data_IF_291914090387
#
_entry.id   IF_291914090387
#
_cell.length_a   1.000
_cell.length_b   1.000
_cell.length_c   1.000
_cell.angle_alpha   90.00
_cell.angle_beta   90.00
_cell.angle_gamma   90.00
#
_symmetry.space_group_name_H-M   'P 1'
#
loop_
_entity.id
_entity.type
_entity.pdbx_description
1 polymer ?
#
# COMPACT_ATOMS: atom_id res chain seq x y z
N UNK A 1 25.82 -35.50 -68.04
CA UNK A 1 25.53 -33.92 -67.98
C UNK A 1 23.96 -33.48 -67.18
N UNK A 2 23.76 -33.32 -66.60
CA UNK A 2 22.56 -32.81 -65.85
C UNK A 2 22.17 -32.08 -64.99
N UNK A 3 21.84 -31.01 -64.13
CA UNK A 3 22.39 -30.46 -63.27
C UNK A 3 21.45 -30.31 -62.32
N UNK A 4 22.48 -30.48 -60.83
CA UNK A 4 21.80 -30.51 -59.60
C UNK A 4 20.56 -29.27 -58.90
N UNK A 5 19.71 -30.08 -58.28
CA UNK A 5 18.56 -29.72 -58.51
C UNK A 5 18.87 -29.36 -56.39
N UNK A 6 18.84 -27.92 -56.18
CA UNK A 6 18.72 -27.78 -54.87
C UNK A 6 17.70 -27.56 -54.21
N UNK A 7 16.76 -28.50 -53.64
CA UNK A 7 15.62 -28.90 -53.16
C UNK A 7 15.76 -27.67 -51.67
N UNK A 8 15.00 -26.44 -51.87
CA UNK A 8 15.23 -25.30 -50.90
C UNK A 8 13.65 -26.12 -49.55
N UNK A 9 14.05 -26.73 -48.23
CA UNK A 9 13.19 -26.68 -47.58
C UNK A 9 12.70 -25.45 -47.29
N UNK A 10 11.25 -25.65 -47.37
CA UNK A 10 10.28 -24.47 -46.37
C UNK A 10 10.41 -24.99 -45.00
N UNK A 11 11.10 -24.34 -44.33
CA UNK A 11 11.01 -24.57 -42.51
C UNK A 11 9.43 -23.67 -42.53
N UNK A 12 8.65 -24.68 -42.38
CA UNK A 12 7.43 -24.12 -41.82
C UNK A 12 7.68 -23.78 -40.43
N UNK A 13 7.65 -22.32 -40.18
CA UNK A 13 7.55 -21.82 -38.74
C UNK A 13 6.31 -22.32 -37.82
N UNK A 14 6.45 -22.93 -37.89
CA UNK A 14 4.98 -23.08 -36.73
C UNK A 14 5.20 -22.48 -35.26
N UNK A 15 4.20 -21.32 -35.63
CA UNK A 15 3.85 -20.44 -34.50
C UNK A 15 3.29 -21.46 -33.35
N UNK A 16 3.98 -21.58 -32.67
CA UNK A 16 3.63 -21.76 -31.40
C UNK A 16 2.90 -20.90 -30.54
N UNK A 17 1.84 -21.16 -29.63
CA UNK A 17 0.99 -19.74 -29.31
C UNK A 17 1.73 -19.54 -27.93
N UNK A 18 2.16 -18.42 -28.02
CA UNK A 18 2.75 -18.26 -26.80
C UNK A 18 1.91 -18.25 -25.29
N UNK A 19 2.66 -19.58 -24.80
CA UNK A 19 1.92 -19.42 -23.60
C UNK A 19 2.73 -18.65 -22.89
N UNK A 20 1.95 -17.75 -22.40
CA UNK A 20 2.33 -16.54 -21.23
C UNK A 20 2.57 -17.82 -20.07
N UNK A 21 3.85 -17.45 -19.88
CA UNK A 21 4.65 -18.17 -18.52
C UNK A 21 3.48 -17.80 -17.69
N UNK A 22 2.84 -18.55 -16.63
CA UNK A 22 1.99 -18.33 -15.49
C UNK A 22 2.87 -18.17 -14.31
N UNK A 23 3.36 -17.07 -14.05
CA UNK A 23 3.91 -16.67 -13.00
C UNK A 23 3.33 -17.46 -11.54
N UNK A 24 4.29 -18.36 -10.77
CA UNK A 24 3.56 -18.60 -9.47
C UNK A 24 4.58 -18.00 -8.70
N UNK A 25 3.89 -18.42 -7.36
CA UNK A 25 4.63 -17.85 -5.98
C UNK A 25 6.12 -18.80 -6.28
N UNK A 26 6.08 -19.50 -6.95
CA UNK A 26 7.83 -19.96 -7.13
C UNK A 26 8.46 -19.32 -7.76
N UNK A 27 8.07 -18.84 -8.85
CA UNK A 27 8.99 -17.34 -9.51
C UNK A 27 9.89 -16.42 -8.86
N UNK A 28 8.39 -15.84 -7.62
CA UNK A 28 8.92 -14.81 -6.96
C UNK A 28 9.94 -15.24 -6.07
N UNK A 29 9.75 -16.27 -5.66
CA UNK A 29 10.90 -16.62 -4.75
C UNK A 29 12.39 -16.83 -5.32
N UNK A 30 12.03 -17.25 -6.77
CA UNK A 30 13.15 -17.55 -7.57
C UNK A 30 13.60 -16.43 -7.75
N UNK A 31 13.03 -15.24 -8.15
CA UNK A 31 13.88 -14.07 -8.33
C UNK A 31 14.39 -13.21 -7.00
N UNK A 32 13.71 -13.40 -6.47
CA UNK A 32 14.13 -12.76 -4.83
C UNK A 32 15.48 -13.71 -4.50
N UNK A 33 15.28 -14.86 -4.46
CA UNK A 33 17.00 -15.91 -4.39
C UNK A 33 18.29 -15.58 -5.10
N UNK A 34 17.67 -15.26 -6.68
CA UNK A 34 18.31 -14.96 -7.84
C UNK A 34 18.97 -13.49 -7.84
N UNK A 35 18.53 -12.55 -6.92
CA UNK A 35 18.56 -11.04 -6.94
C UNK A 35 19.13 -10.35 -5.34
N UNK A 36 19.76 -11.40 -4.27
CA UNK A 36 19.79 -10.75 -2.91
C UNK A 36 21.18 -10.21 -2.77
N UNK A 37 22.01 -10.75 -3.72
CA UNK A 37 23.11 -10.02 -4.02
C UNK A 37 23.75 -9.00 -5.22
N UNK A 38 22.68 -8.78 -5.81
CA UNK A 38 22.50 -8.58 -7.08
C UNK A 38 23.08 -6.76 -6.58
N UNK A 39 24.03 -6.22 -7.23
CA UNK A 39 24.71 -4.83 -6.68
C UNK A 39 24.23 -3.70 -7.92
N UNK A 40 23.81 -2.47 -7.46
CA UNK A 40 23.46 -1.38 -8.47
C UNK A 40 24.47 -1.01 -9.81
N UNK A 41 24.04 -0.62 -10.60
CA UNK A 41 25.62 -0.63 -11.94
C UNK A 41 24.53 0.83 -12.55
N UNK A 42 23.76 1.62 -11.65
CA UNK A 42 23.28 2.80 -11.87
C UNK A 42 24.33 3.50 -10.74
N UNK A 43 23.88 5.11 -10.23
CA UNK A 43 24.63 5.87 -9.14
C UNK A 43 23.11 7.14 -9.28
N UNK A 44 23.42 7.76 -8.11
CA UNK A 44 22.37 9.18 -7.98
C UNK A 44 22.35 9.94 -9.13
N UNK A 45 21.62 10.24 -9.15
CA UNK A 45 21.28 11.33 -10.49
C UNK A 45 20.39 10.34 -11.56
N UNK A 46 21.26 9.13 -11.81
CA UNK A 46 21.10 8.54 -12.96
C UNK A 46 19.33 8.49 -13.50
N UNK A 47 19.28 8.38 -14.92
CA UNK A 47 17.48 8.61 -15.05
C UNK A 47 17.59 7.57 -16.46
N UNK A 48 17.19 6.26 -15.44
CA UNK A 48 16.78 4.94 -16.60
C UNK A 48 15.78 5.33 -17.57
N UNK A 49 16.12 5.05 -18.39
CA UNK A 49 15.50 4.69 -19.68
C UNK A 49 15.45 2.75 -20.81
N UNK A 50 13.81 2.98 -20.94
CA UNK A 50 13.80 1.74 -21.70
C UNK A 50 14.91 0.97 -22.10
N UNK A 51 15.77 1.11 -22.86
CA UNK A 51 17.08 0.85 -23.69
C UNK A 51 18.48 0.39 -22.43
N UNK A 52 18.29 0.87 -21.19
CA UNK A 52 19.05 0.47 -20.70
C UNK A 52 18.13 0.02 -19.01
N UNK A 53 16.74 -0.67 -19.41
CA UNK A 53 16.18 -1.38 -18.22
C UNK A 53 16.79 -2.29 -17.68
N UNK A 54 17.85 -3.31 -18.42
CA UNK A 54 18.26 -4.51 -18.16
C UNK A 54 19.36 -3.81 -16.38
N UNK A 55 19.72 -2.91 -15.99
CA UNK A 55 20.02 -2.11 -15.02
C UNK A 55 19.45 -2.00 -13.93
N UNK A 56 18.05 -1.83 -14.44
CA UNK A 56 16.85 -1.77 -12.91
C UNK A 56 16.15 -3.54 -12.83
N UNK A 57 16.02 -4.47 -13.64
CA UNK A 57 15.33 -5.42 -13.34
C UNK A 57 15.99 -6.49 -12.33
N UNK A 58 16.75 -6.63 -11.48
CA UNK A 58 17.36 -7.04 -10.70
C UNK A 58 16.79 -6.45 -9.33
N UNK A 59 16.29 -4.94 -9.55
CA UNK A 59 15.46 -4.84 -8.37
C UNK A 59 14.10 -4.63 -8.43
N UNK A 60 13.33 -5.01 -9.35
CA UNK A 60 12.22 -4.67 -9.73
C UNK A 60 11.61 -6.31 -9.79
N UNK A 61 10.53 -6.82 -8.62
CA UNK A 61 10.03 -7.91 -8.60
C UNK A 61 9.54 -8.25 -10.37
N UNK A 62 9.86 -9.42 -11.04
CA UNK A 62 9.48 -9.95 -12.46
C UNK A 62 7.98 -9.79 -12.53
N UNK A 63 6.92 -10.26 -11.67
CA UNK A 63 6.06 -9.29 -11.82
C UNK A 63 4.98 -8.09 -12.19
N UNK A 64 6.06 -7.39 -11.86
CA UNK A 64 6.13 -5.71 -12.08
C UNK A 64 6.63 -5.09 -13.20
N UNK A 65 7.60 -6.47 -13.82
CA UNK A 65 8.53 -6.05 -14.92
C UNK A 65 8.09 -5.05 -16.19
N UNK A 66 6.51 -6.04 -16.65
CA UNK A 66 5.94 -5.78 -17.69
C UNK A 66 5.06 -4.94 -17.69
N UNK A 67 4.62 -4.50 -16.63
CA UNK A 67 4.30 -2.65 -15.90
C UNK A 67 4.60 -1.50 -16.04
N UNK A 68 6.02 -1.73 -15.22
CA UNK A 68 7.21 -0.86 -14.41
C UNK A 68 8.51 -0.30 -16.16
N UNK A 69 8.33 -1.78 -17.19
CA UNK A 69 9.80 -1.70 -17.57
C UNK A 69 8.48 -1.55 -19.55
N UNK A 70 8.80 0.05 -19.95
CA UNK A 70 8.03 0.15 -20.78
C UNK A 70 8.78 1.19 -21.89
N UNK A 71 8.54 1.14 -23.15
CA UNK A 71 8.96 1.94 -24.00
C UNK A 71 8.42 3.75 -23.61
N UNK A 72 9.85 4.63 -23.69
CA UNK A 72 9.19 5.94 -23.15
C UNK A 72 9.30 6.37 -21.38
N UNK A 73 9.55 4.86 -21.16
CA UNK A 73 9.91 4.93 -18.97
C UNK A 73 10.67 5.79 -18.86
N UNK A 74 10.96 6.59 -17.71
CA UNK A 74 11.79 7.46 -17.12
C UNK A 74 11.69 7.28 -15.68
N UNK A 75 13.12 6.71 -15.08
CA UNK A 75 13.13 6.38 -13.30
C UNK A 75 14.08 7.21 -13.16
N UNK A 76 13.91 8.08 -12.55
CA UNK A 76 14.71 8.62 -11.63
C UNK A 76 15.77 8.42 -10.10
N UNK A 77 16.64 8.23 -10.62
CA UNK A 77 17.45 7.28 -9.86
C UNK A 77 17.89 8.40 -8.13
N UNK A 78 17.22 8.52 -7.06
CA UNK A 78 17.41 9.33 -6.30
C UNK A 78 17.61 8.55 -4.62
N UNK A 79 18.52 8.71 -3.95
CA UNK A 79 18.48 8.69 -2.29
C UNK A 79 17.42 9.45 -1.84
N UNK A 80 16.51 8.30 -0.58
CA UNK A 80 15.67 8.70 -0.48
C UNK A 80 16.03 9.63 0.90
N UNK A 81 17.34 9.48 1.48
CA UNK A 81 18.02 10.20 2.50
C UNK A 81 17.48 9.43 3.62
N UNK A 82 17.84 9.83 4.75
CA UNK A 82 17.18 9.56 5.83
C UNK A 82 15.83 9.46 6.68
N UNK A 83 15.25 8.06 6.36
CA UNK A 83 13.76 7.55 6.60
C UNK A 83 13.44 7.52 7.55
N UNK A 84 14.62 7.14 8.95
CA UNK A 84 13.90 6.86 10.53
C UNK A 84 12.82 7.62 11.04
N UNK A 85 12.73 6.41 11.65
CA UNK A 85 10.76 7.24 12.04
C UNK A 85 11.41 8.16 13.07
N UNK A 86 10.26 9.02 14.08
CA UNK A 86 10.57 9.61 14.64
C UNK A 86 11.21 9.45 16.27
N UNK A 87 12.39 10.29 16.90
CA UNK A 87 13.11 9.59 17.81
C UNK A 87 11.86 9.24 19.08
N UNK A 88 11.09 9.27 19.60
CA UNK A 88 9.79 9.08 20.36
C UNK A 88 9.61 8.01 20.36
N UNK A 89 9.50 6.66 18.91
CA UNK A 89 9.51 5.87 18.29
C UNK A 89 10.47 4.89 18.68
N UNK A 90 11.42 5.41 18.21
CA UNK A 90 13.19 4.94 18.42
C UNK A 90 13.26 4.64 19.93
N UNK A 91 12.95 5.72 20.40
CA UNK A 91 13.09 5.45 22.10
C UNK A 91 12.44 4.78 22.84
N UNK A 92 10.78 4.29 22.38
CA UNK A 92 10.13 3.75 22.66
C UNK A 92 10.75 2.38 22.23
N UNK A 93 10.89 1.89 21.06
CA UNK A 93 11.32 0.85 20.38
C UNK A 93 12.51 0.39 21.63
N UNK A 94 14.05 1.12 22.02
CA UNK A 94 14.82 0.74 22.63
C UNK A 94 14.29 0.40 24.48
N UNK A 95 13.32 1.05 25.24
CA UNK A 95 13.02 0.72 25.35
C UNK A 95 12.42 -0.61 26.16
N UNK A 96 11.45 -0.92 25.46
CA UNK A 96 10.62 -1.98 25.32
C UNK A 96 11.19 -3.42 24.66
N UNK A 97 12.52 -2.92 24.24
CA UNK A 97 13.31 -4.29 23.25
C UNK A 97 13.08 -5.59 23.74
N UNK A 98 12.74 -6.50 23.39
CA UNK A 98 12.73 -7.96 24.43
C UNK A 98 11.36 -8.59 24.91
N UNK A 99 10.37 -7.12 25.34
CA UNK A 99 9.42 -7.62 26.04
C UNK A 99 8.24 -8.18 25.17
N UNK A 100 8.42 -8.24 24.30
CA UNK A 100 6.83 -8.10 23.40
C UNK A 100 7.60 -10.10 23.34
N UNK A 101 6.22 -10.38 22.55
CA UNK A 101 6.40 -12.20 22.55
C UNK A 101 4.55 -12.75 21.77
N UNK A 102 5.45 -13.52 20.82
CA UNK A 102 4.65 -14.46 20.29
C UNK A 102 3.76 -15.70 21.06
N UNK A 103 2.41 -15.84 21.36
CA UNK A 103 1.41 -17.00 21.75
C UNK A 103 1.79 -17.71 20.91
N UNK A 104 1.12 -18.84 21.11
CA UNK A 104 0.91 -20.11 20.10
C UNK A 104 0.40 -19.66 19.46
N UNK A 105 -0.85 -19.30 19.38
CA UNK A 105 -1.99 -19.37 18.05
C UNK A 105 -1.54 -17.84 17.26
N UNK A 106 0.05 -17.19 17.48
CA UNK A 106 0.42 -16.10 16.32
C UNK A 106 0.02 -14.50 17.57
N UNK A 107 -0.38 -14.67 18.36
CA UNK A 107 -0.98 -13.19 19.14
C UNK A 107 0.06 -12.54 19.71
N UNK A 108 0.30 -11.50 19.21
CA UNK A 108 1.67 -10.74 20.36
C UNK A 108 0.96 -10.59 21.67
N UNK A 109 1.56 -10.68 22.56
CA UNK A 109 1.60 -10.47 24.15
C UNK A 109 2.82 -9.77 24.82
N UNK A 110 2.42 -8.92 25.09
CA UNK A 110 3.53 -8.08 26.34
C UNK A 110 3.83 -7.16 25.82
N UNK A 111 3.09 -6.53 24.62
CA UNK A 111 4.03 -5.44 23.17
C UNK A 111 3.03 -4.15 24.20
N UNK A 112 3.72 -2.89 24.34
CA UNK A 112 4.02 -1.90 24.93
C UNK A 112 3.80 -0.58 23.61
N UNK A 113 4.83 -0.55 23.08
CA UNK A 113 4.99 0.59 22.03
C UNK A 113 6.27 0.58 21.48
N UNK A 114 6.70 0.86 20.34
CA UNK A 114 8.16 1.02 19.35
C UNK A 114 7.47 -0.38 18.23
N UNK A 115 8.67 -0.32 17.55
CA UNK A 115 8.89 -1.87 17.18
C UNK A 115 9.38 -3.22 17.80
N UNK A 116 7.99 -4.01 17.76
CA UNK A 116 8.15 -5.18 18.74
C UNK A 116 9.63 -5.92 18.48
N UNK A 117 10.03 -6.27 17.50
CA UNK A 117 10.57 -7.39 17.56
C UNK A 117 11.93 -6.78 16.77
N UNK A 118 13.15 -7.39 16.43
CA UNK A 118 14.43 -7.03 15.86
C UNK A 118 14.35 -7.78 14.62
N UNK A 119 14.68 -7.14 13.30
CA UNK A 119 14.17 -7.53 11.66
C UNK A 119 16.23 -8.26 11.74
N UNK A 120 16.99 -7.66 12.45
CA UNK A 120 18.08 -8.56 12.02
C UNK A 120 18.52 -9.78 12.42
N UNK A 121 17.66 -10.60 13.25
CA UNK A 121 17.43 -11.58 13.88
C UNK A 121 16.17 -13.19 12.98
N UNK A 122 15.65 -12.17 12.15
CA UNK A 122 14.87 -12.46 11.53
C UNK A 122 15.90 -14.02 9.93
N UNK A 123 15.05 -14.95 10.68
CA UNK A 123 15.65 -16.04 9.67
C UNK A 123 14.73 -16.31 8.81
N UNK A 124 15.34 -16.61 6.91
CA UNK A 124 14.66 -16.80 6.31
C UNK A 124 13.48 -18.37 6.03
N UNK A 125 12.68 -18.45 6.02
CA UNK A 125 12.01 -19.67 5.91
C UNK A 125 11.26 -19.96 7.78
N UNK A 126 11.42 -18.88 8.25
CA UNK A 126 11.02 -19.10 9.30
C UNK A 126 9.11 -18.42 9.70
N UNK A 127 8.43 -19.15 10.60
CA UNK A 127 7.60 -19.24 10.56
C UNK A 127 7.20 -18.51 11.93
N UNK A 128 7.91 -18.46 12.39
CA UNK A 128 7.85 -17.49 13.96
C UNK A 128 8.21 -16.29 13.79
N UNK A 129 9.53 -16.43 12.82
CA UNK A 129 10.00 -14.73 12.03
C UNK A 129 8.96 -13.98 11.52
N UNK A 130 7.69 -15.00 10.20
CA UNK A 130 6.92 -14.19 9.68
C UNK A 130 6.01 -13.61 10.72
N UNK A 131 5.49 -14.57 11.45
CA UNK A 131 4.64 -13.62 12.84
C UNK A 131 5.27 -12.44 13.27
N UNK A 132 6.67 -12.46 13.92
CA UNK A 132 7.32 -11.06 14.38
C UNK A 132 7.23 -9.94 13.13
N UNK A 133 7.37 -9.98 11.82
CA UNK A 133 7.30 -9.39 11.09
C UNK A 133 6.77 -8.90 10.46
N UNK A 134 5.01 -9.47 10.64
CA UNK A 134 4.08 -8.87 10.52
C UNK A 134 3.46 -7.75 11.42
N UNK A 135 3.70 -8.27 12.43
CA UNK A 135 4.26 -7.12 13.58
C UNK A 135 4.58 -6.44 14.03
N UNK A 136 5.75 -5.98 13.45
CA UNK A 136 6.53 -4.98 13.16
C UNK A 136 5.96 -3.80 12.16
N UNK A 137 5.38 -4.94 11.12
CA UNK A 137 5.01 -4.05 9.93
C UNK A 137 3.51 -3.21 10.57
N UNK A 138 2.76 -4.28 11.83
CA UNK A 138 1.52 -3.33 11.78
C UNK A 138 1.45 -2.57 13.15
N UNK A 139 2.62 -2.05 13.70
CA UNK A 139 3.31 -1.51 14.88
C UNK A 139 4.27 -0.50 14.41
N UNK A 140 4.51 -0.70 12.92
CA UNK A 140 5.70 0.65 12.48
C UNK A 140 5.25 2.21 12.99
N UNK A 141 6.10 3.14 12.86
CA UNK A 141 5.56 4.40 13.10
C UNK A 141 4.50 5.13 12.00
N UNK A 142 3.64 5.14 12.70
CA UNK A 142 1.97 5.51 11.93
C UNK A 142 1.56 6.88 12.88
N UNK A 143 2.41 7.55 13.69
CA UNK A 143 2.21 9.17 14.42
C UNK A 143 0.44 9.11 15.31
N UNK A 144 -0.03 9.73 15.12
CA UNK A 144 -1.58 9.85 15.43
C UNK A 144 -2.58 9.32 14.35
N UNK A 145 -1.96 8.41 13.44
CA UNK A 145 -2.45 7.95 11.81
C UNK A 145 -2.27 9.01 11.09
N UNK A 146 -3.27 9.23 10.50
CA UNK A 146 -3.57 9.91 9.02
C UNK A 146 -4.72 10.56 8.50
N UNK A 147 -5.08 11.71 8.31
CA UNK A 147 -5.91 12.71 7.59
C UNK A 147 -5.70 12.56 6.65
N UNK A 148 -6.65 12.37 5.13
CA UNK A 148 -6.71 12.83 3.85
C UNK A 148 -7.89 13.52 3.55
N UNK A 149 -7.80 14.92 2.98
CA UNK A 149 -8.77 15.64 2.37
C UNK A 149 -9.36 14.94 1.44
N UNK A 150 -8.64 14.33 0.20
CA UNK A 150 -9.35 13.65 -1.12
C UNK A 150 -8.24 12.41 -1.21
N UNK A 151 -8.90 11.56 -1.27
CA UNK A 151 -8.71 10.01 -1.57
C UNK A 151 -9.66 9.99 -2.63
N UNK A 152 -9.21 9.69 -4.32
CA UNK A 152 -9.12 8.96 -5.30
C UNK A 152 -9.31 7.32 -5.19
N UNK A 153 -10.21 7.15 -5.68
CA UNK A 153 -10.37 5.79 -6.50
C UNK A 153 -10.54 5.57 -8.35
N UNK A 154 -9.77 5.55 -8.84
CA UNK A 154 -10.14 5.62 -10.34
C UNK A 154 -9.46 4.49 -11.23
N UNK A 155 -11.12 4.11 -11.52
CA UNK A 155 -10.91 2.63 -12.25
C UNK A 155 -10.01 2.95 -13.82
N UNK A 156 -9.31 2.01 -14.07
CA UNK A 156 -8.65 2.34 -15.56
C UNK A 156 -8.18 0.93 -16.22
N UNK A 157 -8.96 0.83 -17.63
CA UNK A 157 -8.23 -0.10 -18.51
C UNK A 157 -7.20 0.17 -19.37
N UNK A 158 -6.52 -0.84 -19.63
CA UNK A 158 -5.31 -1.28 -20.57
C UNK A 158 -5.63 -0.49 -21.81
N UNK A 159 -4.73 0.68 -22.06
CA UNK A 159 -5.20 0.90 -23.68
C UNK A 159 -6.55 1.82 -23.69
N UNK A 160 -6.18 2.75 -24.82
CA UNK A 160 -6.66 4.37 -24.65
C UNK A 160 -6.32 5.07 -24.47
N UNK A 161 -7.20 6.40 -24.60
CA UNK A 161 -6.71 7.38 -23.15
C UNK A 161 -8.03 7.90 -22.63
N UNK A 162 -7.73 8.82 -21.04
CA UNK A 162 -8.59 9.79 -20.36
C UNK A 162 -8.66 11.35 -20.78
N UNK A 163 -8.24 11.44 -21.49
CA UNK A 163 -8.02 13.13 -21.76
C UNK A 163 -9.91 13.92 -21.63
N UNK A 164 -11.04 12.52 -22.33
CA UNK A 164 -12.20 13.20 -22.30
C UNK A 164 -12.69 13.07 -21.02
N UNK A 165 -12.02 12.23 -19.80
CA UNK A 165 -12.83 11.83 -18.71
C UNK A 165 -12.74 13.12 -17.73
N UNK A 166 -13.87 13.53 -17.07
CA UNK A 166 -14.74 14.27 -16.18
C UNK A 166 -13.45 14.55 -15.39
N UNK A 167 -12.69 14.00 -14.46
CA UNK A 167 -10.99 13.58 -13.69
C UNK A 167 -10.32 15.04 -14.16
N UNK A 168 -10.29 15.56 -15.63
CA UNK A 168 -9.10 15.85 -16.59
C UNK A 168 -9.66 17.52 -16.43
N UNK A 169 -11.20 17.44 -16.20
CA UNK A 169 -12.25 19.14 -16.74
C UNK A 169 -12.21 19.83 -15.21
N UNK A 170 -12.50 19.01 -14.34
CA UNK A 170 -12.94 18.91 -12.43
C UNK A 170 -12.39 19.89 -12.03
N UNK A 171 -12.90 21.05 -11.69
CA UNK A 171 -12.64 22.08 -10.64
C UNK A 171 -11.53 23.03 -11.34
N UNK A 172 -12.01 23.22 -12.80
CA UNK A 172 -11.17 23.79 -13.32
C UNK A 172 -9.65 23.48 -13.92
N UNK A 173 -10.00 21.74 -13.90
CA UNK A 173 -8.53 20.96 -14.79
C UNK A 173 -7.69 20.46 -13.41
N UNK A 174 -8.11 20.87 -12.30
CA UNK A 174 -6.71 21.36 -10.82
C UNK A 174 -6.23 20.16 -10.88
N UNK A 175 -6.74 18.70 -11.18
CA UNK A 175 -6.20 17.52 -11.26
C UNK A 175 -5.17 16.88 -12.67
N UNK A 176 -5.50 17.68 -13.60
CA UNK A 176 -5.15 17.27 -14.83
C UNK A 176 -3.79 17.09 -14.79
N UNK A 177 -2.61 17.47 -14.08
CA UNK A 177 -1.68 17.90 -14.56
C UNK A 177 -1.25 16.46 -13.51
N UNK A 178 -1.88 16.02 -12.61
CA UNK A 178 -1.20 14.46 -12.07
C UNK A 178 -1.41 13.17 -12.89
N UNK A 179 -2.08 13.57 -14.34
CA UNK A 179 -2.70 12.46 -14.56
C UNK A 179 -2.13 11.99 -16.05
N UNK A 180 -1.20 11.77 -16.33
CA UNK A 180 -0.69 11.46 -17.93
C UNK A 180 -0.86 10.00 -18.40
N UNK A 181 0.35 10.40 -19.80
CA UNK A 181 -0.20 9.32 -20.23
C UNK A 181 -1.19 8.36 -21.24
N UNK A 182 -1.49 6.91 -21.50
CA UNK A 182 -2.91 6.47 -21.93
C UNK A 182 -3.17 6.45 -20.80
N UNK A 183 -4.06 5.13 -21.04
CA UNK A 183 -5.15 3.87 -19.87
C UNK A 183 -6.79 4.82 -20.06
N UNK A 184 -7.28 3.84 -20.47
CA UNK A 184 -8.69 4.64 -20.24
C UNK A 184 -9.64 4.96 -18.68
N UNK A 185 -10.45 5.71 -18.60
CA UNK A 185 -10.78 6.00 -17.04
C UNK A 185 -11.96 5.35 -17.36
N UNK A 186 -12.52 4.64 -16.79
CA UNK A 186 -14.07 4.15 -16.55
C UNK A 186 -15.20 5.03 -15.27
N UNK A 187 -14.29 5.05 -14.28
CA UNK A 187 -15.22 5.80 -13.17
C UNK A 187 -13.94 6.41 -12.01
N UNK A 188 -14.46 7.29 -11.13
CA UNK A 188 -13.99 8.18 -10.10
C UNK A 188 -14.15 8.05 -8.95
N UNK A 189 -14.05 7.46 -7.65
CA UNK A 189 -14.75 7.54 -6.26
C UNK A 189 -13.81 8.80 -6.31
N UNK A 190 -14.46 9.81 -5.08
CA UNK A 190 -13.53 10.70 -4.07
C UNK A 190 -14.49 10.65 -2.97
N UNK A 191 -13.26 10.96 -1.90
CA UNK A 191 -13.86 11.44 -0.49
C UNK A 191 -12.75 11.18 0.57
N UNK A 192 -13.23 12.02 1.76
CA UNK A 192 -11.96 11.66 3.09
C UNK A 192 -11.85 10.52 3.44
N UNK A 193 -11.06 10.48 3.74
CA UNK A 193 -10.34 9.42 4.47
C UNK A 193 -9.72 10.21 6.02
N UNK A 194 -9.83 9.58 7.04
CA UNK A 194 -9.01 9.35 8.65
C UNK A 194 -9.33 7.91 9.34
N UNK A 195 -7.41 8.06 9.68
CA UNK A 195 -7.35 6.74 10.88
C UNK A 195 -6.93 7.92 11.94
N UNK A 196 -6.69 6.83 12.95
CA UNK A 196 -6.56 7.41 14.00
C UNK A 196 -6.43 6.11 14.89
N UNK A 197 -4.66 5.87 15.38
CA UNK A 197 -4.43 5.42 16.37
C UNK A 197 -4.46 5.45 18.32
N UNK A 198 -5.43 4.39 18.39
CA UNK A 198 -5.76 4.85 19.93
C UNK A 198 -5.00 4.41 21.12
N UNK A 199 -3.97 3.34 20.65
CA UNK A 199 -3.09 2.88 21.23
C UNK A 199 -2.32 2.24 20.85
N UNK A 200 -1.06 2.01 22.04
CA UNK A 200 0.63 1.73 21.26
C UNK A 200 1.24 3.05 20.72
N UNK A 201 0.93 4.31 20.96
CA UNK A 201 1.37 5.65 21.04
C UNK A 201 2.71 6.62 21.45
N UNK A 202 3.14 6.42 20.82
CA UNK A 202 4.97 6.22 21.49
C UNK A 202 5.15 8.01 21.95
N UNK A 203 4.29 8.82 21.12
CA UNK A 203 4.08 9.92 21.98
C UNK A 203 3.54 10.17 23.20
N UNK A 204 2.20 9.22 23.12
CA UNK A 204 1.69 9.25 24.80
C UNK A 204 2.19 8.51 25.83
N UNK A 205 2.91 8.61 26.27
CA UNK A 205 3.83 7.78 27.27
C UNK A 205 3.52 8.06 28.73
N UNK A 206 3.31 9.62 28.50
CA UNK A 206 2.39 10.21 30.08
C UNK A 206 0.88 9.03 30.43
N UNK A 207 0.14 8.71 29.09
CA UNK A 207 -0.91 7.78 29.34
C UNK A 207 -0.76 6.69 28.92
N UNK A 208 -0.26 6.16 29.42
CA UNK A 208 0.64 4.64 29.48
C UNK A 208 0.41 4.38 27.36
N UNK A 209 0.81 5.20 26.75
CA UNK A 209 0.42 5.08 25.76
C UNK A 209 -0.73 4.83 25.01
N UNK A 210 -1.70 5.32 25.50
CA UNK A 210 -2.96 5.11 24.84
C UNK A 210 -3.71 6.36 25.22
N UNK A 211 -4.61 6.57 23.73
CA UNK A 211 -5.60 7.76 23.95
C UNK A 211 -6.50 7.81 25.16
N UNK A 212 -5.98 9.11 25.83
CA UNK A 212 -7.28 9.17 27.08
C UNK A 212 -6.94 8.06 28.30
N UNK A 213 -5.93 7.75 28.27
CA UNK A 213 -5.48 6.71 29.01
C UNK A 213 -5.91 5.17 28.93
N UNK A 214 -6.97 5.22 27.53
CA UNK A 214 -7.64 3.96 27.17
C UNK A 214 -8.23 3.79 27.79
N UNK A 215 -8.98 5.06 28.15
CA UNK A 215 -11.03 5.15 29.02
C UNK A 215 -11.95 5.69 27.46
N UNK A 216 -13.16 5.30 27.75
CA UNK A 216 -14.29 5.79 27.10
C UNK A 216 -14.28 5.09 25.53
N UNK A 217 -13.55 6.35 24.69
CA UNK A 217 -14.03 6.68 23.82
C UNK A 217 -12.25 5.52 22.94
N UNK A 218 -11.79 5.57 23.50
CA UNK A 218 -10.66 4.45 23.01
C UNK A 218 -10.13 3.82 23.84
N UNK A 219 -11.21 3.19 24.45
CA UNK A 219 -11.37 2.01 25.45
C UNK A 219 -11.17 0.52 24.26
N UNK A 220 -10.05 -0.07 25.02
CA UNK A 220 -9.87 -1.71 24.37
C UNK A 220 -9.76 -1.59 22.74
N UNK A 221 -9.31 -0.35 22.18
CA UNK A 221 -9.23 -0.11 20.83
C UNK A 221 -7.71 0.10 20.29
N UNK A 222 -7.51 -0.37 18.97
CA UNK A 222 -5.89 -0.01 18.68
C UNK A 222 -6.09 0.78 17.65
N UNK A 223 -7.28 0.81 16.65
CA UNK A 223 -7.41 2.42 16.19
C UNK A 223 -8.69 2.44 15.25
N UNK A 224 -9.29 3.71 15.16
CA UNK A 224 -10.89 4.10 14.60
C UNK A 224 -10.41 4.74 13.30
N UNK A 225 -10.91 3.95 12.10
CA UNK A 225 -10.79 4.61 10.70
C UNK A 225 -11.89 4.71 10.15
N UNK A 226 -11.85 5.98 9.23
CA UNK A 226 -13.51 6.46 8.67
C UNK A 226 -13.02 6.69 7.16
N UNK A 227 -14.06 6.12 6.08
CA UNK A 227 -13.71 6.19 4.56
C UNK A 227 -15.68 7.05 4.42
N UNK A 228 -15.42 8.19 3.63
CA UNK A 228 -16.46 9.02 3.50
C UNK A 228 -16.28 9.16 1.57
N UNK A 229 -17.26 9.04 1.29
CA UNK A 229 -17.65 9.27 -0.23
C UNK A 229 -18.25 10.68 -0.54
N UNK A 230 -18.00 11.99 -1.01
CA UNK A 230 -18.48 12.72 -1.45
C UNK A 230 -18.81 12.72 -3.52
N UNK A 231 -18.26 11.65 -3.86
CA UNK A 231 -18.47 11.59 -5.63
C UNK A 231 -18.15 10.35 -5.74
N UNK A 232 -18.74 10.17 -7.31
CA UNK A 232 -19.94 11.21 -7.91
C UNK A 232 -21.21 10.69 -7.10
N UNK A 233 -22.61 11.36 -7.89
CA UNK A 233 -23.93 12.11 -7.19
C UNK A 233 -24.80 10.24 -6.54
N UNK A 234 -23.87 8.96 -7.18
CA UNK A 234 -24.90 7.86 -6.63
C UNK A 234 -24.29 7.21 -5.48
N UNK A 235 -23.03 7.75 -5.09
CA UNK A 235 -22.95 7.05 -3.76
C UNK A 235 -22.46 8.08 -2.73
N UNK A 236 -22.19 9.31 -3.09
CA UNK A 236 -21.93 10.79 -2.33
C UNK A 236 -22.48 10.64 -1.04
N UNK A 237 -22.27 10.73 -0.02
CA UNK A 237 -22.80 10.92 1.51
C UNK A 237 -22.82 9.42 2.06
N UNK A 238 -22.20 8.14 1.28
CA UNK A 238 -21.72 6.88 1.89
C UNK A 238 -20.07 6.82 3.08
N UNK A 239 -20.77 5.99 4.03
CA UNK A 239 -19.40 6.60 4.71
C UNK A 239 -19.26 5.33 5.52
N UNK A 240 -17.94 4.25 5.85
CA UNK A 240 -17.60 3.58 6.56
C UNK A 240 -17.20 4.08 7.98
N UNK A 241 -17.21 3.13 8.67
CA UNK A 241 -16.16 2.97 9.83
C UNK A 241 -15.56 2.05 10.39
N UNK A 242 -14.24 1.51 10.81
CA UNK A 242 -14.10 0.40 11.24
C UNK A 242 -13.22 0.78 13.22
N UNK A 243 -13.63 0.25 13.27
CA UNK A 243 -12.77 -0.03 14.84
C UNK A 243 -12.06 -1.29 15.43
N UNK A 244 -10.96 -1.63 15.20
CA UNK A 244 -9.62 -2.64 15.26
C UNK A 244 -9.72 -2.01 16.99
N UNK A 245 -9.57 -3.36 17.44
CA UNK A 245 -9.59 -4.19 18.85
C UNK A 245 -8.18 -3.98 18.84
N UNK A 246 -7.52 -3.72 20.37
CA UNK A 246 -6.29 -3.59 21.20
C UNK A 246 -5.85 -5.00 21.10
N UNK A 247 -7.25 -6.38 21.66
CA UNK A 247 -6.63 -7.25 21.45
C UNK A 247 -6.94 -8.06 20.36
N UNK A 248 -6.03 -8.77 19.91
CA UNK A 248 -5.72 -9.15 18.36
C UNK A 248 -6.60 -10.12 18.17
N UNK A 249 -7.10 -10.67 19.18
CA UNK A 249 -8.15 -12.07 19.18
C UNK A 249 -9.37 -12.07 18.74
N UNK A 250 -9.82 -10.43 19.00
CA UNK A 250 -11.14 -9.83 18.67
C UNK A 250 -11.33 -9.29 17.54
N UNK A 251 -12.32 -9.69 16.57
CA UNK A 251 -12.55 -9.30 15.54
C UNK A 251 -13.25 -7.99 15.47
N UNK A 252 -12.99 -7.23 14.26
CA UNK A 252 -13.06 -6.01 14.01
C UNK A 252 -14.81 -5.13 14.21
N UNK A 253 -15.29 -4.24 14.57
CA UNK A 253 -16.59 -3.36 14.19
C UNK A 253 -16.42 -3.01 13.13
N UNK A 254 -17.39 -3.05 12.28
CA UNK A 254 -17.59 -2.11 11.00
C UNK A 254 -18.69 -1.78 10.79
N UNK A 255 -19.12 -0.39 9.93
CA UNK A 255 -20.19 -0.01 9.72
C UNK A 255 -20.37 0.51 8.77
N UNK A 256 -21.34 0.37 7.71
CA UNK A 256 -21.57 1.76 6.82
C UNK A 256 -22.92 2.17 6.97
N UNK A 257 -22.66 3.45 6.68
CA UNK A 257 -23.89 4.66 6.28
C UNK A 257 -24.32 4.34 5.03
N UNK A 258 -25.83 4.62 4.32
CA UNK A 258 -25.75 4.58 3.00
C UNK A 258 -27.02 5.30 2.98
N UNK A 259 -26.75 6.51 2.35
CA UNK A 259 -27.56 7.49 2.21
C UNK A 259 -29.28 7.30 1.71
N UNK A 260 -29.22 6.36 0.36
CA UNK A 260 -30.30 5.68 -0.19
C UNK A 260 -31.09 5.18 1.05
N UNK A 261 -30.76 4.51 2.06
CA UNK A 261 -31.39 3.91 3.32
C UNK A 261 -31.34 4.80 4.17
N UNK A 262 -30.96 6.00 4.57
CA UNK A 262 -30.60 6.59 5.33
C UNK A 262 -30.79 5.57 7.00
N UNK A 263 -29.38 4.98 6.81
CA UNK A 263 -29.45 4.30 7.90
C UNK A 263 -28.09 3.48 8.22
N UNK A 264 -27.70 3.27 9.50
CA UNK A 264 -26.10 2.43 9.61
C UNK A 264 -26.80 0.97 10.17
N UNK A 265 -25.84 0.55 8.92
CA UNK A 265 -25.99 -1.04 9.58
C UNK A 265 -24.50 -1.79 9.63
N UNK A 266 -24.22 -2.89 10.54
CA UNK A 266 -22.86 -3.40 10.77
C UNK A 266 -22.56 -4.49 9.51
N UNK A 267 -20.88 -4.27 9.25
CA UNK A 267 -20.88 -5.00 7.85
C UNK A 267 -20.21 -5.95 8.37
N UNK A 268 -20.19 -6.97 8.31
CA UNK A 268 -19.28 -8.42 8.20
C UNK A 268 -17.88 -7.99 8.28
N UNK A 269 -17.10 -9.03 9.17
CA UNK A 269 -15.87 -9.22 8.82
C UNK A 269 -15.10 -10.13 7.82
N UNK A 270 -16.20 -10.92 7.26
CA UNK A 270 -16.14 -11.81 5.49
C UNK A 270 -16.48 -10.84 4.71
N UNK A 271 -16.67 -9.54 4.70
CA UNK A 271 -17.01 -8.77 3.41
C UNK A 271 -15.68 -8.02 3.40
N UNK A 272 -14.50 -8.07 3.69
CA UNK A 272 -13.23 -7.56 3.73
C UNK A 272 -12.44 -7.59 3.01
N UNK A 273 -12.61 -9.61 2.29
CA UNK A 273 -12.24 -9.83 1.17
C UNK A 273 -12.76 -9.84 -0.19
N UNK A 274 -14.13 -9.52 0.03
CA UNK A 274 -14.57 -8.48 -0.94
C UNK A 274 -13.84 -7.51 -1.39
N UNK A 275 -13.69 -7.22 -2.98
CA UNK A 275 -13.80 -5.69 -3.54
C UNK A 275 -14.62 -4.40 -3.22
N UNK A 276 -13.75 -3.49 -2.65
CA UNK A 276 -14.70 -2.39 -2.06
C UNK A 276 -14.95 -1.79 -3.30
N UNK A 277 -16.51 -1.66 -3.40
CA UNK A 277 -17.23 -0.79 -4.18
C UNK A 277 -17.04 -1.07 -5.58
N UNK A 278 -16.36 -2.39 -6.02
CA UNK A 278 -16.03 -2.67 -7.84
C UNK A 278 -14.70 -2.28 -7.77
N UNK A 279 -13.76 -1.65 -7.19
CA UNK A 279 -12.18 -1.63 -7.38
C UNK A 279 -11.50 -3.16 -6.99
N UNK A 280 -10.35 -3.14 -7.67
CA UNK A 280 -9.36 -4.36 -7.75
C UNK A 280 -8.72 -4.31 -6.26
N UNK A 281 -8.92 -3.60 -5.24
CA UNK A 281 -8.74 -3.56 -3.74
C UNK A 281 -9.84 -4.52 -3.07
N UNK A 282 -9.16 -5.44 -2.15
CA UNK A 282 -9.74 -5.41 -1.05
C UNK A 282 -10.12 -4.68 0.26
N UNK A 283 -10.64 -4.45 1.20
CA UNK A 283 -10.51 -3.85 2.47
C UNK A 283 -9.34 -3.70 2.85
N UNK A 284 -8.73 -5.19 2.64
CA UNK A 284 -7.26 -5.52 3.88
C UNK A 284 -6.31 -5.26 2.57
N UNK A 285 -6.52 -4.83 1.33
CA UNK A 285 -5.33 -4.52 0.38
C UNK A 285 -4.41 -3.29 0.61
N UNK A 286 -5.53 -2.32 1.94
CA UNK A 286 -4.87 -0.69 2.04
C UNK A 286 -3.56 -1.21 2.93
N UNK A 287 -2.51 0.24 2.11
CA UNK A 287 -1.47 0.07 3.12
C UNK A 287 -0.38 -1.62 2.89
N UNK A 288 -0.62 -2.15 1.79
CA UNK A 288 -0.41 -3.61 1.43
C UNK A 288 -0.58 -4.61 2.59
N UNK A 289 -0.86 -4.58 3.51
CA UNK A 289 -2.14 -4.97 4.38
C UNK A 289 -2.65 -4.31 5.50
N UNK A 290 -3.84 -4.45 5.68
CA UNK A 290 -4.62 -3.95 6.57
C UNK A 290 -5.67 -4.72 7.42
N UNK A 291 -5.79 -6.14 7.16
CA UNK A 291 -6.29 -7.25 7.39
C UNK A 291 -6.16 -7.71 9.18
N UNK A 292 -6.57 -8.72 9.58
CA UNK A 292 -5.86 -9.23 10.82
C UNK A 292 -5.19 -9.86 10.70
N UNK A 293 -3.65 -9.86 11.76
CA UNK A 293 -3.06 -10.74 11.37
C UNK A 293 -2.97 -12.25 11.91
N UNK A 294 -4.05 -12.20 12.49
CA UNK A 294 -4.69 -13.93 13.34
C UNK A 294 -5.38 -14.69 11.88
N UNK A 295 -5.90 -13.98 11.02
CA UNK A 295 -6.70 -14.68 10.19
C UNK A 295 -6.13 -15.18 9.10
N UNK A 296 -4.69 -15.30 9.06
CA UNK A 296 -3.38 -15.44 8.03
C UNK A 296 -2.72 -16.62 8.96
N UNK A 297 -1.57 -17.22 8.05
CA UNK A 297 0.15 -17.83 8.17
C UNK A 297 0.88 -17.41 7.71
N UNK A 298 2.11 -16.48 8.81
CA UNK A 298 2.89 -16.20 8.05
C UNK A 298 4.31 -16.78 7.75
N UNK A 299 5.28 -16.31 6.94
CA UNK A 299 6.74 -16.72 6.44
C UNK A 299 7.76 -15.62 6.25
N UNK A 300 8.26 -15.42 6.91
CA UNK A 300 9.42 -14.19 6.59
C UNK A 300 10.75 -15.08 5.77
N UNK A 301 10.54 -14.31 4.29
CA UNK A 301 10.73 -15.19 3.37
C UNK A 301 12.26 -14.83 3.15
N UNK A 302 12.90 -13.22 3.62
CA UNK A 302 14.24 -13.03 3.33
C UNK A 302 14.04 -11.91 3.02
N UNK A 303 15.21 -11.01 2.26
CA UNK A 303 15.73 -10.03 2.21
C UNK A 303 15.60 -9.70 0.84
N UNK A 304 15.33 -8.57 0.32
CA UNK A 304 15.79 -7.56 -1.05
C UNK A 304 16.35 -6.51 -1.54
N UNK A 305 17.12 -5.82 -2.04
CA UNK A 305 17.26 -4.17 -2.57
C UNK A 305 16.90 -4.67 -3.69
N UNK A 306 15.08 -3.27 -3.45
CA UNK A 306 13.80 -3.05 -4.75
C UNK A 306 14.14 -1.60 -5.11
N UNK A 307 14.09 -1.21 -5.83
CA UNK A 307 13.65 0.35 -6.83
C UNK A 307 12.17 0.53 -6.10
N UNK A 308 12.13 1.65 -5.40
CA UNK A 308 10.44 2.40 -4.50
C UNK A 308 10.55 3.49 -4.76
N UNK A 309 9.52 3.79 -4.64
CA UNK A 309 8.92 5.67 -4.35
C UNK A 309 8.78 5.26 -3.04
N UNK A 310 9.88 5.09 -2.35
CA UNK A 310 10.22 5.78 -0.83
C UNK A 310 9.66 7.25 -0.06
N UNK A 311 10.52 8.19 -0.99
CA UNK A 311 10.36 9.68 -1.03
C UNK A 311 10.26 10.61 -2.17
N UNK A 312 8.97 10.66 -2.29
CA UNK A 312 8.74 11.41 -3.56
C UNK A 312 8.70 12.54 -3.99
N UNK A 313 9.20 13.17 -4.59
CA UNK A 313 9.31 14.80 -5.27
C UNK A 313 8.40 15.71 -5.19
N UNK A 314 6.82 14.66 -5.42
CA UNK A 314 5.56 15.16 -5.30
C UNK A 314 4.99 15.21 -4.57
N UNK A 315 4.24 16.36 -3.34
CA UNK A 315 3.45 15.81 -2.66
C UNK A 315 2.18 14.70 -3.30
N UNK A 316 1.94 14.82 -4.27
CA UNK A 316 0.97 14.22 -4.88
C UNK A 316 1.21 13.29 -6.14
N UNK A 317 0.54 12.21 -5.95
CA UNK A 317 1.64 11.38 -7.26
C UNK A 317 0.81 11.77 -8.53
N UNK A 318 1.73 11.85 -9.24
CA UNK A 318 2.25 11.78 -10.84
C UNK A 318 2.47 10.73 -11.94
N UNK A 319 1.42 10.20 -12.32
CA UNK A 319 0.97 9.07 -13.37
C UNK A 319 1.03 9.31 -14.87
N UNK A 320 2.20 8.27 -15.14
CA UNK A 320 2.32 8.27 -16.70
C UNK A 320 2.25 7.05 -17.33
N UNK A 321 2.68 6.75 -18.59
CA UNK A 321 3.13 5.53 -19.01
C UNK A 321 1.66 5.04 -20.09
N UNK A 322 2.05 3.82 -20.91
CA UNK A 322 1.01 3.54 -21.77
C UNK A 322 -0.24 3.27 -21.00
N UNK A 323 -0.84 2.71 -20.02
CA UNK A 323 -1.59 2.67 -19.01
C UNK A 323 -2.09 3.85 -18.02
N UNK A 324 -1.50 4.82 -17.99
CA UNK A 324 -1.37 5.89 -17.11
C UNK A 324 -1.36 5.50 -15.76
N UNK A 325 -0.64 4.32 -15.18
CA UNK A 325 -0.82 4.13 -14.25
C UNK A 325 0.97 3.77 -13.06
N UNK A 326 1.81 4.09 -14.29
CA UNK A 326 2.99 3.80 -13.92
C UNK A 326 3.30 5.49 -13.17
N UNK A 327 4.25 5.39 -12.33
CA UNK A 327 4.71 6.60 -11.16
C UNK A 327 5.72 7.45 -11.67
N UNK A 328 5.69 8.51 -12.52
CA UNK A 328 6.86 9.65 -13.19
C UNK A 328 7.06 10.29 -11.69
N UNK A 329 8.84 9.22 -11.07
CA UNK A 329 8.81 10.37 -9.68
C UNK A 329 10.64 9.32 -9.82
N UNK A 330 10.82 9.93 -8.30
CA UNK A 330 12.54 9.44 -7.98
C UNK A 330 12.19 8.01 -7.05
N UNK A 331 12.84 6.80 -7.43
CA UNK A 331 13.71 5.84 -7.23
C UNK A 331 14.97 5.61 -6.33
N UNK A 332 14.48 5.25 -5.00
CA UNK A 332 15.19 5.12 -4.60
C UNK A 332 15.32 3.51 -4.24
N UNK A 333 16.69 2.57 -4.02
CA UNK A 333 17.16 1.46 -3.86
C UNK A 333 17.08 0.87 -2.11
N UNK A 334 15.86 0.38 -2.05
CA UNK A 334 15.87 0.01 -0.57
C UNK A 334 16.18 -1.31 -0.11
N UNK A 335 16.52 -1.27 0.85
CA UNK A 335 16.47 -2.91 1.46
C UNK A 335 15.34 -3.04 2.10
N UNK A 336 14.73 -4.19 1.48
CA UNK A 336 13.02 -4.51 2.24
C UNK A 336 13.29 -6.33 2.74
N UNK A 337 12.55 -6.00 3.41
CA UNK A 337 12.16 -7.85 4.42
C UNK A 337 10.54 -8.04 3.64
N UNK A 338 10.61 -9.89 3.14
CA UNK A 338 9.63 -9.91 2.08
C UNK A 338 8.49 -10.88 3.44
N UNK A 339 7.50 -10.63 3.86
CA UNK A 339 6.67 -11.61 3.77
C UNK A 339 5.68 -12.24 3.65
N UNK A 340 5.77 -13.62 3.69
CA UNK A 340 4.70 -14.12 3.00
C UNK A 340 3.57 -14.14 3.82
N UNK A 341 2.37 -13.92 3.00
CA UNK A 341 1.02 -14.15 3.99
C UNK A 341 0.01 -15.34 2.91
N UNK A 342 -0.54 -16.34 3.94
CA UNK A 342 -1.73 -17.49 4.01
C UNK A 342 -2.81 -17.25 4.41
N UNK A 343 -3.86 -17.18 3.49
CA UNK A 343 -4.99 -16.57 4.43
C UNK A 343 -5.31 -17.99 4.86
N UNK A 344 -6.09 -18.26 6.02
CA UNK A 344 -6.27 -19.67 6.57
C UNK A 344 -8.06 -19.74 5.87
N UNK A 345 -8.80 -18.64 5.52
CA UNK A 345 -10.36 -19.13 5.25
C UNK A 345 -9.94 -19.87 3.37
N UNK A 346 -10.46 -21.14 3.37
CA UNK A 346 -10.94 -21.55 2.49
C UNK A 346 -11.50 -20.35 1.08
N UNK A 347 -12.26 -19.07 1.58
CA UNK A 347 -12.93 -18.64 0.96
C UNK A 347 -12.36 -17.16 0.44
N UNK A 348 -11.13 -17.29 1.36
CA UNK A 348 -10.56 -15.79 1.08
C UNK A 348 -9.85 -15.92 -0.45
N UNK A 349 -9.99 -14.82 -1.42
CA UNK A 349 -9.70 -15.08 -2.88
C UNK A 349 -8.22 -15.40 -2.93
N UNK A 350 -7.45 -14.96 -2.53
CA UNK A 350 -5.86 -14.81 -2.30
C UNK A 350 -5.62 -16.39 -1.99
N UNK A 351 -4.90 -17.15 -2.68
CA UNK A 351 -4.05 -18.41 -2.14
C UNK A 351 -2.75 -18.10 -1.16
N UNK A 352 -2.30 -17.14 -1.52
CA UNK A 352 -1.06 -16.86 -0.56
C UNK A 352 -0.42 -15.24 -1.45
N UNK A 353 -0.03 -14.48 -0.21
CA UNK A 353 1.06 -12.72 -1.25
C UNK A 353 1.80 -12.46 -0.40
N UNK A 354 2.65 -11.97 -1.24
CA UNK A 354 4.04 -11.21 -1.04
C UNK A 354 3.59 -9.63 -0.44
N UNK A 355 4.40 -9.22 0.59
CA UNK A 355 4.34 -8.23 1.00
C UNK A 355 5.64 -7.69 1.30
N UNK A 356 6.05 -6.38 0.57
CA UNK A 356 7.79 -6.07 0.41
C UNK A 356 7.74 -4.77 1.25
N UNK A 357 8.65 -4.86 3.05
CA UNK A 357 8.48 -3.74 3.75
C UNK A 357 9.56 -3.15 3.79
N UNK A 358 9.74 -1.95 3.65
CA UNK A 358 10.90 -1.29 4.01
C UNK A 358 11.94 -2.00 5.53
N UNK A 359 13.20 -2.36 5.49
CA UNK A 359 13.67 -2.52 6.83
C UNK A 359 13.83 -1.60 7.74
N UNK A 360 13.77 -0.37 7.45
CA UNK A 360 14.21 1.10 8.22
C UNK A 360 12.99 2.11 8.75
N UNK A 361 11.87 2.07 7.77
CA UNK A 361 10.44 2.88 8.15
C UNK A 361 9.39 1.75 9.01
N UNK A 362 9.33 0.34 8.32
CA UNK A 362 8.64 -0.38 8.57
C UNK A 362 7.72 -0.30 6.78
N UNK A 363 7.23 0.51 6.24
CA UNK A 363 5.94 0.60 5.13
C UNK A 363 6.14 -0.20 4.60
N UNK A 364 5.44 -0.81 3.61
CA UNK A 364 5.43 -1.51 2.30
C UNK A 364 5.08 -0.66 1.11
N UNK A 365 5.93 -1.34 0.26
CA UNK A 365 6.14 -0.57 -1.51
C UNK A 365 5.62 -1.55 -2.49
N UNK A 366 5.74 -2.55 -2.29
CA UNK A 366 5.14 -3.57 -3.31
C UNK A 366 4.19 -4.91 -2.61
N UNK A 367 3.49 -5.13 -3.23
CA UNK A 367 2.76 -6.68 -2.50
C UNK A 367 2.09 -7.62 -4.16
N UNK A 368 2.50 -8.78 -4.19
CA UNK A 368 1.98 -9.57 -5.54
C UNK A 368 0.88 -10.89 -4.43
N UNK A 369 -0.03 -10.77 -5.26
CA UNK A 369 -0.93 -11.52 -4.78
C UNK A 369 -1.34 -12.44 -6.28
N UNK A 370 -1.76 -14.42 -5.79
CA UNK A 370 -1.67 -15.61 -6.47
C UNK A 370 -3.11 -15.71 -6.09
N UNK A 371 -3.85 -15.90 -6.97
CA UNK A 371 -5.20 -16.91 -6.96
C UNK A 371 -5.20 -18.18 -6.56
N UNK A 372 -6.20 -18.77 -6.41
CA UNK A 372 -6.69 -20.02 -5.80
C UNK A 372 -6.35 -21.39 -7.25
N UNK A 373 -5.69 -21.11 -8.08
CA UNK A 373 -4.55 -22.02 -8.93
C UNK A 373 -3.62 -21.79 -8.93
N UNK A 374 -2.97 -20.90 -8.15
CA UNK A 374 -1.78 -20.69 -8.14
C UNK A 374 -1.41 -19.83 -9.36
N UNK A 375 -1.95 -18.60 -9.82
CA UNK A 375 -1.33 -17.96 -11.18
C UNK A 375 -1.60 -16.93 -10.65
N UNK A 376 -0.17 -16.30 -10.92
CA UNK A 376 -0.39 -14.42 -10.31
C UNK A 376 -1.71 -13.68 -11.25
N UNK A 377 -1.92 -12.91 -10.12
CA UNK A 377 -2.94 -11.84 -10.25
C UNK A 377 -3.19 -10.86 -9.92
N UNK A 378 -2.91 -10.18 -8.65
CA UNK A 378 -2.28 -8.70 -8.28
C UNK A 378 -1.10 -8.48 -8.47
N UNK A 379 -0.93 -6.92 -8.68
CA UNK A 379 0.74 -6.74 -7.76
C UNK A 379 0.17 -5.02 -7.78
N UNK A 380 0.58 -4.81 -6.63
CA UNK A 380 0.76 -3.55 -5.52
C UNK A 380 2.14 -2.72 -5.93
N UNK A 381 1.93 -1.39 -6.26
CA UNK A 381 3.09 -0.46 -5.67
C UNK A 381 2.22 0.39 -4.99
N UNK A 382 3.18 0.72 -4.23
CA UNK A 382 2.51 1.88 -3.06
C UNK A 382 3.90 3.11 -3.04
N UNK A 383 3.42 4.22 -2.75
CA UNK A 383 4.46 5.57 -2.69
C UNK A 383 4.14 6.21 -1.65
N UNK A 384 5.21 6.85 -1.07
CA UNK A 384 5.15 7.28 0.22
C UNK A 384 6.28 8.60 0.08
N UNK A 385 5.53 9.93 0.62
CA UNK A 385 6.20 10.98 0.92
C UNK A 385 6.74 10.95 2.36
N UNK A 386 7.64 12.24 2.53
CA UNK A 386 8.46 12.33 3.92
C UNK A 386 7.62 13.76 4.63
N UNK A 387 7.10 13.59 6.09
CA UNK A 387 6.49 14.64 6.36
C UNK A 387 7.36 16.00 6.41
N UNK A 388 8.85 15.74 7.01
CA UNK A 388 9.65 17.03 6.81
C UNK A 388 10.29 17.70 5.58
N UNK A 389 9.32 16.97 3.97
CA UNK A 389 9.64 17.86 2.99
C UNK A 389 9.07 18.98 3.20
N UNK A 390 9.75 20.01 2.79
CA UNK A 390 9.38 21.33 2.62
C UNK A 390 8.43 21.90 1.95
N UNK A 391 7.94 20.93 0.82
CA UNK A 391 6.70 21.17 0.22
C UNK A 391 5.38 20.50 0.79
N UNK A 392 5.33 19.38 1.49
CA UNK A 392 4.50 18.92 2.15
C UNK A 392 3.15 19.60 2.50
N UNK A 393 3.20 20.45 3.74
CA UNK A 393 2.44 21.31 4.20
C UNK A 393 2.07 22.31 3.47
N UNK A 394 2.66 22.66 2.43
CA UNK A 394 2.60 23.60 1.08
C UNK A 394 1.43 22.97 0.06
N UNK A 395 1.47 22.08 -0.57
CA UNK A 395 1.03 21.21 -1.00
C UNK A 395 -0.11 20.95 -0.91
N UNK A 396 -0.19 20.06 0.48
CA UNK A 396 -1.05 19.33 1.48
C UNK A 396 -2.17 20.71 1.62
N UNK A 397 -2.38 21.71 2.12
CA UNK A 397 -2.93 22.61 1.93
C UNK A 397 -3.59 23.16 0.69
N UNK A 398 -3.47 22.76 -0.36
CA UNK A 398 -4.13 23.17 -1.55
C UNK A 398 -5.39 22.37 -1.88
N UNK A 399 -4.96 21.26 -0.94
CA UNK A 399 -6.11 19.88 -0.85
C UNK A 399 -6.98 20.13 0.24
N UNK A 400 -6.84 20.85 1.20
CA UNK A 400 -7.60 21.20 2.35
C UNK A 400 -7.01 20.46 3.50
N UNK A 401 -5.80 20.12 3.27
CA UNK A 401 -4.94 19.57 4.16
C UNK A 401 -4.63 19.75 5.42
N UNK A 402 -4.30 19.18 6.34
CA UNK A 402 -4.31 20.37 7.87
C UNK A 402 -2.97 19.84 7.92
N UNK A 403 -2.05 21.16 9.23
CA UNK A 403 -1.26 21.21 9.33
C UNK A 403 -0.25 20.07 9.91
N UNK A 404 0.68 19.53 9.72
CA UNK A 404 1.76 18.08 10.17
C UNK A 404 2.68 18.98 11.06
N UNK A 405 2.80 18.33 12.31
CA UNK A 405 3.69 19.58 13.42
C UNK A 405 5.28 19.08 12.38
N UNK A 406 6.57 19.91 12.77
CA UNK A 406 7.55 19.65 12.56
C UNK A 406 8.22 18.62 13.51
N UNK A 407 8.90 17.58 13.39
CA UNK A 407 9.08 16.45 13.74
C UNK A 407 8.02 15.54 13.84
N UNK A 408 7.47 15.34 12.95
CA UNK A 408 6.44 14.17 12.43
C UNK A 408 7.60 13.19 12.60
N UNK A 409 8.07 13.15 11.78
CA UNK A 409 9.42 11.88 10.91
C UNK A 409 8.96 11.02 11.08
N UNK A 410 7.97 11.17 9.59
CA UNK A 410 6.84 9.86 9.06
C UNK A 410 6.86 9.53 7.73
N UNK A 411 7.18 8.58 7.37
CA UNK A 411 7.06 8.27 5.85
C UNK A 411 5.08 7.73 5.83
N UNK A 412 4.76 8.86 4.73
CA UNK A 412 3.20 9.09 4.87
C UNK A 412 2.93 8.57 3.43
N UNK A 413 1.55 7.88 3.76
CA UNK A 413 1.29 7.19 2.76
C UNK A 413 0.74 8.30 1.37
N UNK A 414 1.12 8.08 0.23
CA UNK A 414 0.72 9.00 -0.85
C UNK A 414 -0.14 8.52 -2.16
N UNK A 415 0.20 6.81 -2.01
CA UNK A 415 -1.08 6.14 -2.96
C UNK A 415 -0.56 4.71 -2.89
N UNK A 416 -1.49 3.89 -3.33
CA UNK A 416 -1.39 2.34 -3.38
C UNK A 416 -2.42 2.30 -5.43
N UNK A 417 -1.64 1.83 -5.72
CA UNK A 417 -2.20 1.41 -7.72
C UNK A 417 -2.18 -0.27 -7.21
N UNK A 418 -3.14 -0.95 -7.31
CA UNK A 418 -3.19 -2.10 -7.83
C UNK A 418 -3.41 -2.22 -9.94
N UNK A 419 -3.14 -3.56 -9.89
CA UNK A 419 -3.19 -3.70 -11.61
C UNK A 419 -3.65 -5.40 -11.35
N UNK A 420 -4.78 -5.54 -11.90
CA UNK A 420 -5.67 -7.30 -11.99
C UNK A 420 -5.13 -7.62 -13.66
N UNK A 421 -4.07 -8.23 -13.21
CA UNK A 421 -2.97 -8.81 -14.38
C UNK A 421 -3.71 -9.79 -15.51
N UNK A 422 -5.20 -10.41 -14.58
CA UNK A 422 -5.97 -11.62 -15.69
C UNK A 422 -7.06 -10.88 -16.13
N UNK A 423 -7.21 -9.63 -15.77
CA UNK A 423 -8.21 -9.08 -16.28
C UNK A 423 -7.84 -7.67 -17.19
N UNK A 424 -6.87 -6.92 -17.09
CA UNK A 424 -6.18 -5.72 -17.80
C UNK A 424 -6.78 -4.48 -17.56
N UNK A 425 -6.89 -4.65 -16.11
CA UNK A 425 -7.64 -3.47 -15.54
C UNK A 425 -6.90 -2.94 -14.11
N UNK A 426 -7.28 -1.72 -13.63
CA UNK A 426 -6.59 -1.35 -12.32
C UNK A 426 -7.21 -0.38 -11.77
N UNK A 427 -6.67 -0.06 -10.13
CA UNK A 427 -7.49 0.82 -9.41
C UNK A 427 -5.83 1.77 -9.06
N UNK A 428 -5.97 2.77 -9.29
CA UNK A 428 -5.26 4.17 -8.82
C UNK A 428 -6.16 4.26 -7.85
N UNK A 429 -5.41 4.85 -6.30
CA UNK A 429 -5.81 5.04 -5.37
C UNK A 429 -3.96 6.26 -4.43
N UNK A 430 -4.27 7.67 -5.10
CA UNK A 430 -3.83 8.78 -5.17
C UNK A 430 -4.46 9.74 -3.76
N UNK A 431 -4.01 9.82 -2.92
CA UNK A 431 -4.02 10.76 -1.46
C UNK A 431 -3.86 12.09 -2.10
N UNK A 432 -4.77 12.85 -1.56
CA UNK A 432 -4.23 14.46 -1.61
C UNK A 432 -5.11 14.85 -0.39
N UNK A 433 -4.33 16.17 0.08
CA UNK A 433 -4.58 16.75 1.17
C UNK A 433 -4.13 16.09 2.40
N UNK A 434 -3.17 15.01 2.06
CA UNK A 434 -2.19 14.43 3.10
C UNK A 434 -1.92 15.02 4.45
N UNK A 435 -2.03 15.11 5.57
CA UNK A 435 -1.59 15.39 6.71
C UNK A 435 -1.54 14.24 8.29
N UNK A 436 -0.88 14.81 8.99
CA UNK A 436 -0.87 13.89 10.16
C UNK A 436 -0.78 15.39 11.38
N UNK A 437 -1.98 15.58 11.20
CA UNK A 437 -2.36 17.11 12.34
C UNK A 437 -2.44 16.44 13.63
N UNK A 438 -2.62 16.73 14.59
CA UNK A 438 -2.51 17.01 16.18
C UNK A 438 -3.91 16.88 16.60
N UNK A 439 -4.68 16.56 16.73
CA UNK A 439 -6.47 16.18 16.90
C UNK A 439 -6.94 16.51 18.50
N UNK A 440 -7.37 17.34 18.40
CA UNK A 440 -8.44 17.20 20.07
C UNK A 440 -9.50 16.24 19.97
N UNK A 441 -9.33 15.42 21.04
CA UNK A 441 -10.24 14.71 21.21
C UNK A 441 -11.56 14.58 20.43
N UNK A 442 -12.23 16.29 20.55
CA UNK A 442 -13.47 16.30 20.85
C UNK A 442 -13.99 16.19 19.32
N UNK A 443 -12.57 16.30 18.35
CA UNK A 443 -12.56 16.65 16.73
C UNK A 443 -12.54 15.27 16.15
N UNK A 444 -11.95 14.27 16.87
CA UNK A 444 -11.81 12.76 16.85
C UNK A 444 -13.07 12.00 16.86
N UNK A 445 -13.66 12.15 17.74
CA UNK A 445 -14.87 11.59 18.18
C UNK A 445 -16.08 12.29 17.28
N UNK A 446 -16.29 13.22 17.07
CA UNK A 446 -17.22 13.61 15.80
C UNK A 446 -16.92 12.92 14.52
N UNK A 447 -15.79 12.93 14.39
CA UNK A 447 -16.19 11.94 12.86
C UNK A 447 -15.80 10.19 13.27
N UNK A 448 -15.40 9.85 14.43
CA UNK A 448 -15.28 8.08 14.54
C UNK A 448 -15.81 7.73 15.32
N UNK A 449 -17.15 8.65 15.61
CA UNK A 449 -17.97 7.81 16.69
C UNK A 449 -19.08 7.37 15.29
N UNK A 450 -19.61 6.35 15.94
CA UNK A 450 -20.81 5.79 15.11
C UNK A 450 -22.25 6.40 14.78
N UNK A 451 -22.38 7.12 16.33
CA UNK A 451 -23.47 7.62 16.81
C UNK A 451 -23.62 8.89 15.64
N UNK A 452 -22.18 9.71 15.04
CA UNK A 452 -22.53 10.85 14.33
C UNK A 452 -22.48 10.41 12.13
N UNK A 453 -22.03 8.74 12.38
CA UNK A 453 -22.57 8.48 11.28
C UNK A 453 -23.48 8.72 10.41
N UNK A 454 -24.43 8.75 10.76
CA UNK A 454 -26.13 9.29 10.51
C UNK A 454 -26.10 10.70 9.99
N UNK A 455 -25.18 11.74 10.39
CA UNK A 455 -25.13 13.13 9.71
C UNK A 455 -24.58 13.31 8.67
N UNK A 456 -25.32 13.07 7.94
CA UNK A 456 -24.81 13.69 6.10
C UNK A 456 -24.43 14.63 5.95
N UNK A 457 -22.91 14.16 6.29
CA UNK A 457 -21.83 15.65 5.84
C UNK A 457 -21.61 15.93 4.18
#
# INVERSE_FOLDING_TARGET
MNPTLRIAALAAAATLPFTAQAYGPDDFRAWLKANQSAEPQFVEGDVITYDKADLVRPFIPTEFQSEWIFDGMEMTIHDAGDLTPAPIYVNATQKFAGTATIAGDGAIENYTAGRPFDPAQFEPGSKEDGWKAIWNFMYRWQNEGLTVGEVHWVWVRRGGNHDGHEIMSQDGGKYAQFYGGGGSFERVLTGPYKRVMMAHRADLADSNYKLNNGEGFAKNTEFREYTGFTAPFDIAGTAFLILRYDDPRKADDSWAYIPSLRRVRRISVEVKSDSLLGTDHTLEDFYGFNGRPMEHEWEYVGTARMLVVARSRNTNTVYYGPNGWAVKDDYALRLVDVIRQIPQSPTHPYSEKFICVDRVSGESYYAVAFDKAGELWKVWQLTKIWSEDPQFDQEAKEFNGEETPEGTNFQVFQSINVIDLQNDRGTLVPTRGISAPHNKLSRIKRLLDVNYLTEGR
#
